data_IF_086542847878
#
_entry.id   IF_086542847878
#
_cell.length_a   1.000
_cell.length_b   1.000
_cell.length_c   1.000
_cell.angle_alpha   90.00
_cell.angle_beta   90.00
_cell.angle_gamma   90.00
#
_symmetry.space_group_name_H-M   'P 1'
#
loop_
_entity.id
_entity.type
_entity.pdbx_description
1 polymer ?
#
# COMPACT_ATOMS: atom_id res chain seq x y z
N UNK A 1 -26.59 3.93 -28.21
CA UNK A 1 -26.10 3.46 -26.92
C UNK A 1 -25.57 4.65 -26.59
N UNK A 2 -26.01 5.65 -25.87
CA UNK A 2 -25.06 6.48 -24.57
C UNK A 2 -23.76 5.92 -24.11
N UNK A 3 -22.45 6.17 -24.23
CA UNK A 3 -21.34 5.19 -23.62
C UNK A 3 -21.23 5.90 -22.34
N UNK A 4 -21.60 4.84 -21.38
CA UNK A 4 -21.53 5.36 -19.44
C UNK A 4 -19.97 5.65 -19.90
N UNK A 5 -19.66 6.87 -18.91
CA UNK A 5 -18.38 7.28 -18.51
C UNK A 5 -17.29 5.95 -17.90
N UNK A 6 -16.05 5.87 -18.68
CA UNK A 6 -15.53 4.97 -17.77
C UNK A 6 -15.66 5.59 -16.56
N UNK A 7 -15.41 4.51 -15.46
CA UNK A 7 -15.45 4.71 -13.66
C UNK A 7 -13.88 5.21 -13.59
N UNK A 8 -14.39 6.54 -12.48
CA UNK A 8 -12.63 6.32 -11.99
C UNK A 8 -12.57 5.42 -11.08
N UNK A 9 -11.29 4.94 -10.56
CA UNK A 9 -10.43 4.16 -10.36
C UNK A 9 -8.98 4.56 -8.99
N UNK A 10 -9.44 4.08 -7.74
CA UNK A 10 -8.52 4.59 -6.63
C UNK A 10 -8.12 3.07 -5.87
N UNK A 11 -7.11 3.11 -6.03
CA UNK A 11 -5.96 1.79 -5.41
C UNK A 11 -5.71 2.70 -3.94
N UNK A 12 -6.15 2.33 -2.94
CA UNK A 12 -5.71 3.01 -1.56
C UNK A 12 -4.84 1.51 -1.37
N UNK A 13 -3.64 1.83 -0.99
CA UNK A 13 -2.22 1.21 -0.42
C UNK A 13 -1.77 1.48 1.08
N UNK A 14 -2.29 0.77 1.80
CA UNK A 14 -1.29 0.96 3.34
C UNK A 14 -0.22 0.10 3.79
N UNK A 15 0.85 0.98 4.22
CA UNK A 15 2.34 0.41 4.78
C UNK A 15 2.54 -0.83 5.61
N UNK A 16 2.34 -2.31 5.35
CA UNK A 16 3.00 -2.82 6.82
C UNK A 16 1.86 -3.08 7.84
N UNK A 17 0.39 -2.47 6.93
CA UNK A 17 -0.96 -3.02 7.73
C UNK A 17 -0.99 -4.36 8.03
N UNK A 18 -1.18 -4.42 9.56
CA UNK A 18 -1.45 -6.44 9.51
C UNK A 18 -3.05 -6.73 9.55
N UNK A 19 -2.78 -8.68 9.33
CA UNK A 19 -4.33 -8.80 9.37
C UNK A 19 -5.33 -8.21 10.18
N UNK A 20 -5.10 -8.47 11.12
CA UNK A 20 -5.52 -8.50 12.46
C UNK A 20 -5.44 -6.90 13.02
N UNK A 21 -5.11 -5.92 12.29
CA UNK A 21 -5.50 -4.55 12.29
C UNK A 21 -6.87 -3.96 11.98
N UNK A 22 -7.09 -4.73 11.03
CA UNK A 22 -8.65 -4.05 10.24
C UNK A 22 -9.59 -4.89 11.54
N UNK A 23 -11.22 -4.13 11.97
CA UNK A 23 -11.95 -4.77 12.66
C UNK A 23 -12.27 -5.43 12.33
N UNK A 24 -12.90 -5.72 10.35
CA UNK A 24 -13.56 -6.43 10.30
C UNK A 24 -13.18 -8.14 9.97
N UNK A 25 -11.78 -8.07 10.00
CA UNK A 25 -10.78 -9.32 9.82
C UNK A 25 -10.76 -10.09 10.90
N UNK A 26 -9.86 -9.37 12.24
CA UNK A 26 -9.61 -10.13 13.53
C UNK A 26 -10.30 -9.33 14.81
N UNK A 27 -10.68 -7.83 14.55
CA UNK A 27 -11.19 -7.04 15.83
C UNK A 27 -10.36 -5.89 16.12
N UNK A 28 -8.91 -5.99 15.29
CA UNK A 28 -8.82 -4.35 15.75
C UNK A 28 -7.65 -4.38 16.74
N UNK A 29 -6.47 -3.13 16.76
CA UNK A 29 -5.57 -3.21 17.59
C UNK A 29 -5.81 -2.76 19.12
N UNK A 30 -5.01 -3.59 20.11
CA UNK A 30 -5.41 -3.46 21.10
C UNK A 30 -6.74 -4.13 21.72
N UNK A 31 -6.79 -4.98 21.08
CA UNK A 31 -7.87 -6.14 21.67
C UNK A 31 -9.22 -5.37 20.83
N UNK A 32 -8.96 -4.55 20.13
CA UNK A 32 -10.66 -4.28 18.80
C UNK A 32 -11.14 -2.80 19.64
N UNK A 33 -10.00 -2.34 20.88
CA UNK A 33 -10.09 -0.96 21.18
C UNK A 33 -10.14 0.39 20.04
N UNK A 34 -9.18 -0.12 18.45
CA UNK A 34 -9.32 0.70 17.79
C UNK A 34 -9.76 0.40 16.63
N UNK A 35 -10.66 0.76 16.09
CA UNK A 35 -11.84 -0.21 14.79
C UNK A 35 -11.08 0.76 13.72
N UNK A 36 -11.62 0.56 12.65
CA UNK A 36 -11.59 0.53 11.17
C UNK A 36 -12.84 0.66 10.11
N UNK A 37 -13.74 1.85 11.25
CA UNK A 37 -15.11 1.67 10.55
C UNK A 37 -15.25 2.23 8.65
N UNK A 38 -14.40 2.96 8.41
CA UNK A 38 -14.51 3.47 7.06
C UNK A 38 -13.60 2.53 6.28
N UNK A 39 -12.62 1.73 6.28
CA UNK A 39 -11.64 0.44 5.42
C UNK A 39 -12.92 -0.26 5.79
N UNK A 40 -13.89 -0.69 6.66
CA UNK A 40 -14.33 -2.11 7.03
C UNK A 40 -15.63 -1.48 6.26
N UNK A 41 -16.05 -0.23 5.76
CA UNK A 41 -17.46 0.15 5.11
C UNK A 41 -17.12 -0.30 3.64
N UNK A 42 -15.92 -0.10 2.97
CA UNK A 42 -15.22 -0.61 1.63
C UNK A 42 -16.01 -1.95 1.04
N UNK A 43 -15.31 -2.77 2.24
CA UNK A 43 -16.09 -4.10 2.40
C UNK A 43 -17.09 -4.09 2.29
N UNK A 44 -18.06 -3.80 3.46
CA UNK A 44 -19.41 -4.04 3.43
C UNK A 44 -20.22 -3.68 2.27
N UNK A 45 -19.90 -2.05 1.65
CA UNK A 45 -21.21 -1.54 0.63
C UNK A 45 -20.35 -1.94 -0.50
N UNK A 46 -19.14 -3.12 -0.83
CA UNK A 46 -18.31 -4.26 -1.54
C UNK A 46 -18.42 -5.84 -1.66
N UNK A 47 -17.04 -5.58 -2.16
CA UNK A 47 -16.55 -7.26 -1.82
C UNK A 47 -15.53 -7.33 -0.99
N UNK A 48 -15.40 -8.09 -0.07
CA UNK A 48 -14.30 -8.83 0.92
C UNK A 48 -14.28 -9.76 0.55
N UNK A 49 -12.51 -10.14 -0.31
CA UNK A 49 -11.91 -11.16 -0.81
C UNK A 49 -11.38 -11.82 0.15
N UNK A 50 -11.92 -12.95 1.15
CA UNK A 50 -11.13 -13.52 2.33
C UNK A 50 -10.17 -14.12 2.38
N UNK A 51 -9.31 -14.52 1.40
CA UNK A 51 -8.19 -15.08 1.22
C UNK A 51 -7.30 -14.73 0.00
N UNK A 52 -7.01 -13.54 -0.03
CA UNK A 52 -6.08 -12.26 -0.75
C UNK A 52 -4.79 -12.51 0.27
N UNK A 53 -3.73 -12.50 -1.04
CA UNK A 53 -2.38 -12.72 -0.60
C UNK A 53 -1.97 -11.55 -1.20
N UNK A 54 -0.68 -10.69 -0.52
CA UNK A 54 0.52 -10.04 -1.33
C UNK A 54 1.18 -10.99 -2.05
N UNK A 55 1.50 -10.08 -3.17
CA UNK A 55 2.61 -10.96 -4.14
C UNK A 55 4.12 -11.12 -3.51
N UNK A 56 4.46 -10.60 -2.82
CA UNK A 56 6.13 -10.27 -1.81
C UNK A 56 5.83 -10.37 -0.29
N UNK A 57 6.55 -10.64 0.40
CA UNK A 57 6.23 -10.64 2.10
C UNK A 57 6.50 -9.23 2.54
N UNK A 58 7.61 -8.19 1.56
CA UNK A 58 7.75 -6.99 1.76
C UNK A 58 7.71 -6.00 0.47
N UNK A 59 7.78 -4.58 1.13
CA UNK A 59 6.76 -3.45 0.51
C UNK A 59 7.35 -2.95 -0.95
N UNK A 60 8.44 -3.60 -1.52
CA UNK A 60 8.93 -2.83 -2.84
C UNK A 60 8.74 -3.87 -3.80
N UNK A 61 8.91 -5.16 -3.90
CA UNK A 61 8.74 -6.37 -4.16
C UNK A 61 7.06 -6.63 -4.54
N UNK A 62 6.22 -6.13 -3.65
CA UNK A 62 4.62 -6.27 -3.45
C UNK A 62 4.23 -4.84 -4.27
N UNK A 63 4.52 -3.73 -4.15
CA UNK A 63 4.11 -2.73 -4.56
C UNK A 63 4.53 -2.85 -6.52
N UNK A 64 5.35 -3.15 -6.58
CA UNK A 64 5.98 -4.41 -8.43
C UNK A 64 5.08 -4.71 -9.17
N UNK A 65 4.67 -5.80 -8.04
CA UNK A 65 3.55 -6.69 -8.96
C UNK A 65 2.38 -5.70 -8.92
N UNK A 66 1.87 -5.46 -8.06
CA UNK A 66 0.67 -4.15 -7.52
C UNK A 66 0.69 -3.75 -9.55
N UNK A 67 1.73 -2.63 -9.50
CA UNK A 67 2.18 -1.80 -10.49
C UNK A 67 2.10 -2.96 -12.35
N UNK A 68 2.95 -4.04 -12.35
CA UNK A 68 2.61 -4.63 -13.54
C UNK A 68 2.36 -5.76 -13.68
N UNK A 69 1.02 -6.33 -12.20
CA UNK A 69 0.46 -7.38 -12.81
C UNK A 69 1.43 -8.90 -12.54
N UNK A 70 2.73 -8.86 -12.72
CA UNK A 70 3.53 -9.61 -12.75
C UNK A 70 4.73 -9.95 -11.44
N UNK A 71 4.71 -11.28 -11.37
CA UNK A 71 5.74 -11.79 -10.07
C UNK A 71 7.03 -10.45 -10.23
N UNK A 72 8.01 -10.04 -9.23
CA UNK A 72 8.74 -9.33 -9.30
C UNK A 72 9.63 -10.15 -9.59
N UNK A 73 10.25 -11.34 -8.72
CA UNK A 73 10.94 -12.75 -9.94
C UNK A 73 11.27 -12.49 -11.13
N UNK A 74 10.29 -11.90 -12.15
CA UNK A 74 10.22 -11.97 -13.78
C UNK A 74 10.82 -11.42 -13.95
N UNK A 75 11.67 -9.61 -13.28
CA UNK A 75 12.23 -9.15 -13.81
C UNK A 75 13.28 -8.67 -12.62
N UNK A 76 13.98 -9.88 -11.65
CA UNK A 76 14.56 -9.42 -11.39
C UNK A 76 14.69 -8.22 -9.90
N UNK A 77 13.51 -8.04 -8.78
CA UNK A 77 13.07 -7.36 -8.30
C UNK A 77 12.20 -8.26 -6.85
N UNK A 78 12.93 -9.08 -6.39
CA UNK A 78 12.59 -10.09 -5.66
C UNK A 78 12.63 -9.30 -4.08
N UNK A 79 13.57 -8.38 -3.93
CA UNK A 79 13.74 -7.92 -2.50
C UNK A 79 13.49 -6.55 -2.13
N UNK A 80 13.40 -6.66 -0.52
CA UNK A 80 13.07 -4.77 -0.65
C UNK A 80 14.13 -4.11 -1.22
N UNK A 81 13.79 -3.34 -1.75
CA UNK A 81 14.89 -2.22 -2.50
C UNK A 81 15.14 -1.43 -1.30
N UNK A 82 16.84 -1.32 -0.60
CA UNK A 82 17.38 -0.40 1.01
C UNK A 82 18.87 -0.24 0.29
N UNK A 83 19.30 0.88 0.88
CA UNK A 83 20.81 1.21 0.64
C UNK A 83 21.52 -0.37 1.24
N UNK A 84 22.49 -0.60 0.86
CA UNK A 84 23.75 -1.39 1.34
C UNK A 84 24.49 -0.85 2.89
N UNK A 85 24.11 0.16 3.21
CA UNK A 85 24.01 0.68 4.85
C UNK A 85 23.37 0.38 5.55
N UNK A 86 21.84 0.33 4.89
CA UNK A 86 20.75 -0.15 5.88
C UNK A 86 21.07 -1.53 6.07
N UNK A 87 21.15 -2.58 4.86
CA UNK A 87 21.74 -3.74 4.93
C UNK A 87 22.96 -4.56 6.36
N UNK A 88 23.77 -3.22 6.07
CA UNK A 88 25.13 -3.32 7.11
C UNK A 88 24.45 -3.23 8.36
N UNK A 89 24.07 -2.00 8.50
CA UNK A 89 23.61 -1.41 10.15
C UNK A 89 22.75 -2.71 11.15
N UNK A 90 21.61 -2.94 9.98
CA UNK A 90 20.72 -3.96 10.60
C UNK A 90 21.52 -5.57 10.85
N UNK A 91 22.39 -5.95 10.44
CA UNK A 91 22.95 -7.10 10.42
C UNK A 91 24.31 -7.20 11.49
N UNK A 92 24.92 -5.80 11.96
CA UNK A 92 25.53 -5.48 13.24
C UNK A 92 24.81 -5.36 14.09
N UNK A 93 24.81 -6.19 15.43
CA UNK A 93 23.88 -6.20 16.43
C UNK A 93 23.62 -7.77 16.80
N UNK A 94 23.56 -7.82 18.19
CA UNK A 94 22.82 -9.11 19.16
C UNK A 94 21.24 -9.01 18.66
N UNK A 95 21.73 -9.82 17.77
CA UNK A 95 19.76 -10.34 17.17
C UNK A 95 18.76 -10.80 18.28
N UNK A 96 17.98 -10.42 18.28
CA UNK A 96 17.11 -11.07 19.49
C UNK A 96 16.47 -12.69 19.26
N UNK A 97 17.31 -12.83 18.17
CA UNK A 97 16.91 -14.37 17.47
C UNK A 97 18.35 -15.14 18.40
N UNK A 98 17.85 -16.59 17.68
CA UNK A 98 18.71 -18.03 18.31
C UNK A 98 20.05 -17.40 17.06
N UNK A 99 19.98 -16.96 16.30
CA UNK A 99 21.03 -16.60 15.01
C UNK A 99 21.11 -15.49 14.65
N UNK A 100 22.52 -15.39 14.58
CA UNK A 100 23.25 -13.63 14.30
C UNK A 100 22.77 -13.05 12.75
N UNK A 101 22.48 -12.11 12.60
CA UNK A 101 22.48 -12.07 10.97
C UNK A 101 23.90 -11.83 10.23
N UNK A 102 24.57 -12.30 9.60
CA UNK A 102 25.45 -11.86 8.71
C UNK A 102 25.45 -11.36 7.74
N UNK A 103 26.15 -10.11 7.80
CA UNK A 103 26.59 -9.49 5.92
C UNK A 103 27.91 -10.11 5.67
N UNK A 104 27.18 -10.10 4.14
CA UNK A 104 28.57 -10.59 3.66
C UNK A 104 28.85 -10.00 2.48
N UNK A 105 29.59 -8.96 2.80
CA UNK A 105 30.34 -8.16 2.00
C UNK A 105 31.08 -8.10 0.77
N UNK A 106 31.45 -9.26 0.79
CA UNK A 106 31.98 -10.27 -0.86
C UNK A 106 30.80 -10.17 -1.27
N UNK A 107 29.58 -10.38 -1.36
CA UNK A 107 28.50 -10.40 -1.94
C UNK A 107 28.15 -8.87 -3.19
N UNK A 108 28.93 -7.83 -2.26
CA UNK A 108 28.21 -6.54 -2.68
C UNK A 108 29.20 -6.82 -4.27
N UNK A 109 28.73 -6.96 -5.54
CA UNK A 109 29.52 -6.91 -6.62
C UNK A 109 29.44 -6.00 -7.48
N UNK A 110 30.12 -4.95 -8.36
CA UNK A 110 29.88 -4.02 -8.84
C UNK A 110 28.63 -3.89 -9.81
N UNK A 111 27.69 -5.73 -10.27
CA UNK A 111 26.37 -5.73 -11.05
C UNK A 111 25.12 -5.21 -9.93
N UNK A 112 25.83 -4.91 -8.94
CA UNK A 112 24.80 -4.57 -8.03
C UNK A 112 24.17 -3.20 -8.30
N UNK A 113 22.91 -2.67 -8.19
CA UNK A 113 22.69 -1.23 -8.98
C UNK A 113 22.69 -0.71 -7.55
N UNK A 114 22.75 0.82 -7.99
CA UNK A 114 22.54 1.38 -6.58
C UNK A 114 21.39 1.68 -6.23
N UNK A 115 21.10 1.97 -4.94
CA UNK A 115 19.94 2.23 -4.49
C UNK A 115 18.77 2.77 -5.32
N UNK A 116 19.53 4.26 -5.47
CA UNK A 116 18.05 4.67 -6.76
C UNK A 116 17.51 4.10 -7.97
N UNK A 117 18.55 3.27 -8.39
CA UNK A 117 18.15 2.11 -9.70
C UNK A 117 17.74 0.94 -9.04
N UNK A 118 17.23 0.72 -7.36
CA UNK A 118 16.83 -0.44 -7.34
C UNK A 118 15.20 -0.45 -8.10
N UNK A 119 14.39 -0.28 -8.18
CA UNK A 119 13.09 -0.71 -9.19
C UNK A 119 12.67 -1.37 -10.03
N UNK A 120 11.32 -0.69 -10.53
CA UNK A 120 10.74 -1.56 -11.52
C UNK A 120 11.45 -1.27 -13.05
N UNK A 121 11.97 -2.02 -13.81
CA UNK A 121 12.81 -2.13 -14.70
C UNK A 121 11.66 -0.74 -15.96
N UNK A 122 12.03 0.17 -16.30
CA UNK A 122 11.61 0.78 -17.32
C UNK A 122 10.94 0.10 -18.99
N UNK A 123 11.64 -0.73 -19.05
CA UNK A 123 10.74 -1.91 -19.88
C UNK A 123 9.46 -2.61 -19.45
N UNK A 124 9.33 -2.62 -18.59
CA UNK A 124 7.84 -3.16 -17.90
C UNK A 124 6.85 -2.36 -17.99
N UNK A 125 5.46 -2.84 -18.50
CA UNK A 125 4.56 -2.10 -18.15
C UNK A 125 3.94 -1.56 -17.00
N UNK A 126 3.66 -0.73 -16.55
CA UNK A 126 3.08 -0.43 -15.41
C UNK A 126 1.28 -0.11 -15.68
N UNK A 127 0.89 -0.41 -14.29
CA UNK A 127 -0.93 -0.03 -14.89
C UNK A 127 -1.32 1.56 -15.15
N UNK A 128 -0.63 2.07 -14.23
CA UNK A 128 -0.73 3.71 -14.82
C UNK A 128 -0.46 4.01 -16.27
N UNK A 129 0.61 3.32 -17.11
CA UNK A 129 0.75 3.60 -18.27
C UNK A 129 -0.32 2.49 -19.44
N UNK A 130 -0.90 1.95 -18.92
CA UNK A 130 -1.60 0.82 -19.36
C UNK A 130 -3.62 1.99 -19.52
N UNK A 131 -3.49 2.29 -18.32
CA UNK A 131 -4.95 3.25 -17.75
C UNK A 131 -4.95 4.66 -18.54
N UNK A 132 -3.35 5.20 -18.88
CA UNK A 132 -3.00 6.02 -19.37
C UNK A 132 -3.50 6.08 -20.67
N UNK A 133 -2.99 5.13 -21.54
CA UNK A 133 -3.44 4.73 -23.16
C UNK A 133 -5.06 4.79 -23.33
N UNK A 134 -5.63 4.54 -22.46
CA UNK A 134 -7.07 4.11 -21.99
C UNK A 134 -7.64 5.47 -21.90
N UNK A 135 -6.99 6.58 -21.93
CA UNK A 135 -7.70 7.82 -21.47
C UNK A 135 -7.78 8.53 -20.23
N UNK A 136 -7.61 7.91 -19.06
CA UNK A 136 -7.14 8.00 -18.04
C UNK A 136 -5.95 9.24 -17.67
N UNK A 137 -6.25 10.20 -16.71
CA UNK A 137 -5.43 10.69 -16.17
C UNK A 137 -5.07 10.30 -14.72
N UNK A 138 -3.56 10.74 -14.58
CA UNK A 138 -2.87 9.45 -13.92
C UNK A 138 -2.62 9.75 -12.69
N UNK A 139 -2.76 9.86 -11.43
CA UNK A 139 -2.40 10.44 -10.24
C UNK A 139 -1.79 9.65 -9.24
N UNK A 140 -0.48 9.50 -8.44
CA UNK A 140 0.63 9.30 -7.68
C UNK A 140 0.29 10.01 -6.32
N UNK A 141 0.20 9.16 -5.00
CA UNK A 141 0.23 9.84 -4.25
C UNK A 141 0.68 9.21 -2.93
N UNK A 142 1.62 9.32 -2.41
CA UNK A 142 2.55 8.85 -1.44
C UNK A 142 3.61 7.72 -1.56
N UNK A 143 3.67 6.88 -0.90
CA UNK A 143 5.01 5.82 -0.77
C UNK A 143 5.25 5.72 -2.60
N UNK A 144 6.52 5.31 -2.80
CA UNK A 144 6.43 4.77 -4.05
C UNK A 144 7.65 3.71 -3.84
N UNK A 145 8.58 3.72 -3.50
CA UNK A 145 9.77 2.88 -3.47
C UNK A 145 10.19 1.43 -4.36
N UNK A 146 9.79 1.98 -5.63
CA UNK A 146 9.90 1.02 -7.09
C UNK A 146 11.16 1.83 -7.92
N UNK A 147 12.02 2.54 -7.27
CA UNK A 147 13.70 3.64 -8.13
C UNK A 147 13.31 5.30 -7.87
N UNK A 148 14.04 5.52 -7.32
CA UNK A 148 14.33 7.32 -7.31
C UNK A 148 15.10 7.71 -8.36
N UNK A 149 15.94 7.00 -9.41
CA UNK A 149 16.54 7.45 -10.35
C UNK A 149 15.50 8.20 -11.26
N UNK A 150 15.43 9.16 -12.20
CA UNK A 150 14.69 9.83 -12.93
C UNK A 150 13.47 9.24 -13.76
N UNK A 151 15.31 8.03 -14.39
CA UNK A 151 13.89 7.12 -15.13
C UNK A 151 12.86 5.89 -14.86
N UNK A 152 13.24 5.88 -13.40
CA UNK A 152 12.28 4.75 -12.66
C UNK A 152 10.79 5.56 -11.41
N UNK A 153 11.35 6.71 -11.54
CA UNK A 153 10.28 7.86 -11.14
C UNK A 153 8.88 7.22 -11.33
N UNK A 154 7.49 8.04 -10.66
CA UNK A 154 6.15 7.37 -11.25
C UNK A 154 5.81 8.49 -11.98
N UNK A 155 6.61 9.12 -12.33
CA UNK A 155 6.35 10.09 -13.65
C UNK A 155 6.30 9.91 -15.35
N UNK A 156 7.86 9.41 -14.61
CA UNK A 156 8.51 8.55 -15.83
C UNK A 156 7.87 7.00 -16.48
N UNK A 157 7.18 6.45 -15.06
CA UNK A 157 6.48 5.24 -15.41
C UNK A 157 4.52 5.35 -15.48
N UNK A 158 4.61 6.48 -16.35
CA UNK A 158 3.15 6.53 -16.37
C UNK A 158 2.01 7.48 -15.92
N UNK A 159 2.57 8.08 -14.60
CA UNK A 159 2.16 8.85 -13.83
C UNK A 159 1.73 10.19 -13.97
N UNK A 160 0.71 11.58 -14.88
CA UNK A 160 0.64 12.36 -15.19
C UNK A 160 1.18 13.34 -14.02
N UNK A 161 0.79 13.10 -12.56
CA UNK A 161 1.21 14.04 -11.87
C UNK A 161 1.52 12.99 -10.41
N UNK A 162 2.56 13.05 -9.63
CA UNK A 162 3.27 12.55 -8.30
C UNK A 162 3.21 13.19 -7.04
N UNK A 163 2.89 13.18 -6.61
CA UNK A 163 3.45 13.61 -4.83
C UNK A 163 3.99 11.89 -4.25
N UNK A 164 5.24 12.83 -4.30
CA UNK A 164 5.66 11.09 -3.70
C UNK A 164 6.31 11.18 -2.51
N UNK A 165 6.54 10.17 -1.73
CA UNK A 165 7.74 9.61 -1.03
C UNK A 165 8.35 8.34 -2.37
N UNK A 166 9.79 8.91 -2.47
CA UNK A 166 10.47 8.13 -3.03
C UNK A 166 10.87 6.67 -2.91
N UNK A 167 11.21 6.93 -1.66
CA UNK A 167 12.13 5.83 -1.01
C UNK A 167 10.65 4.52 -0.10
N UNK A 168 11.77 4.25 0.45
CA UNK A 168 10.67 2.88 1.46
C UNK A 168 10.23 3.44 2.86
N UNK A 169 10.66 4.72 2.94
CA UNK A 169 9.70 5.47 4.34
C UNK A 169 9.82 6.89 4.43
N UNK A 170 9.20 7.60 5.45
CA UNK A 170 9.49 8.52 5.77
C UNK A 170 9.25 9.19 6.73
N UNK A 171 9.52 10.28 7.90
CA UNK A 171 8.90 11.09 8.95
C UNK A 171 7.24 11.54 8.63
N UNK A 172 6.83 10.65 9.93
CA UNK A 172 5.33 11.54 9.44
C UNK A 172 4.90 12.88 10.01
N UNK A 173 6.10 13.38 10.96
CA UNK A 173 6.72 14.82 11.59
C UNK A 173 7.92 14.98 11.38
N UNK A 174 8.45 16.29 11.87
CA UNK A 174 9.68 16.48 12.51
C UNK A 174 9.43 15.88 13.63
N UNK A 175 10.72 15.40 14.00
CA UNK A 175 10.75 14.19 15.55
C UNK A 175 10.39 15.32 16.91
N UNK A 176 10.57 16.48 16.51
CA UNK A 176 10.77 17.52 17.80
C UNK A 176 9.32 18.46 17.14
N UNK A 177 8.58 18.01 16.55
CA UNK A 177 6.87 18.90 16.33
C UNK A 177 6.21 18.48 17.84
N UNK A 178 5.63 19.63 17.78
CA UNK A 178 4.66 19.61 19.64
C UNK A 178 3.23 18.81 19.07
N UNK A 179 2.86 18.59 17.76
CA UNK A 179 2.36 17.69 17.36
C UNK A 179 2.35 16.04 17.18
N UNK A 180 3.86 15.46 17.60
CA UNK A 180 4.24 14.71 17.29
C UNK A 180 4.20 13.93 18.48
N UNK A 181 3.79 12.77 18.12
CA UNK A 181 4.03 11.78 19.32
C UNK A 181 4.34 10.45 19.18
N UNK A 182 5.74 10.26 19.38
CA UNK A 182 6.83 9.48 18.81
C UNK A 182 6.98 8.11 19.77
N UNK A 183 7.12 6.60 18.90
CA UNK A 183 7.43 5.53 20.13
C UNK A 183 8.43 4.68 19.13
N UNK A 184 9.84 5.25 19.86
CA UNK A 184 11.16 4.59 19.61
C UNK A 184 10.81 2.88 19.90
N UNK A 185 11.87 2.35 18.92
CA UNK A 185 11.59 0.74 19.02
C UNK A 185 13.20 0.38 19.58
N UNK A 186 13.59 0.33 20.96
CA UNK A 186 15.07 0.38 21.75
C UNK A 186 15.76 -1.04 21.27
N UNK A 187 14.57 -1.95 20.58
CA UNK A 187 15.49 -3.41 20.54
C UNK A 187 15.86 -3.64 19.22
N UNK A 188 15.14 -2.60 18.48
CA UNK A 188 14.99 -2.69 16.82
C UNK A 188 15.89 -2.03 16.04
N UNK A 189 16.92 -2.86 15.20
CA UNK A 189 17.97 -1.65 14.36
C UNK A 189 17.52 -1.34 12.90
N UNK A 190 16.69 -1.91 12.41
CA UNK A 190 15.76 -1.21 11.84
C UNK A 190 14.98 0.30 12.07
N UNK A 191 14.28 -0.10 13.06
CA UNK A 191 13.71 1.57 13.64
C UNK A 191 14.72 2.37 14.02
N UNK A 192 16.09 1.91 14.66
CA UNK A 192 17.39 2.71 15.04
C UNK A 192 17.63 3.53 13.56
N UNK A 193 17.85 2.67 12.88
CA UNK A 193 18.32 3.28 11.17
C UNK A 193 17.30 4.04 10.60
N UNK A 194 15.85 3.77 10.79
CA UNK A 194 15.08 4.69 10.38
C UNK A 194 14.90 6.16 10.89
N UNK A 195 14.71 6.70 12.35
CA UNK A 195 14.81 7.72 12.96
C UNK A 195 16.46 8.78 12.42
N UNK A 196 17.42 7.58 12.14
CA UNK A 196 18.65 8.43 12.23
C UNK A 196 18.46 8.66 10.16
N UNK A 197 18.10 7.99 9.62
CA UNK A 197 18.18 8.66 8.38
C UNK A 197 16.91 9.23 7.15
N UNK A 198 15.80 8.97 7.80
CA UNK A 198 15.06 9.45 7.01
C UNK A 198 14.58 11.15 7.26
N UNK A 199 13.42 11.30 6.49
CA UNK A 199 13.53 12.71 6.28
C UNK A 199 11.70 13.33 6.19
N UNK A 200 11.33 14.19 7.05
CA UNK A 200 10.21 14.38 6.57
C UNK A 200 10.09 15.08 5.23
N UNK A 201 9.54 14.89 4.42
CA UNK A 201 10.14 15.53 3.28
C UNK A 201 9.24 14.62 2.42
N UNK A 202 8.82 15.34 1.04
CA UNK A 202 7.95 15.18 0.10
C UNK A 202 8.59 15.21 -1.56
N UNK A 203 8.55 14.78 -2.83
CA UNK A 203 8.82 15.41 -3.94
C UNK A 203 7.37 15.96 -4.99
N UNK A 204 7.34 16.83 -5.63
CA UNK A 204 6.15 16.78 -6.61
C UNK A 204 6.62 16.50 -8.28
N UNK A 205 6.37 15.33 -9.00
CA UNK A 205 6.78 15.73 -10.26
C UNK A 205 8.47 15.52 -10.54
N UNK A 206 9.14 14.96 -9.59
CA UNK A 206 10.41 15.30 -9.96
C UNK A 206 11.46 16.24 -8.84
N UNK A 207 10.27 17.05 -8.71
CA UNK A 207 11.19 18.76 -7.80
C UNK A 207 11.94 17.83 -6.49
N UNK A 208 12.84 18.73 -6.67
CA UNK A 208 13.42 19.07 -5.35
C UNK A 208 12.58 18.86 -3.64
N UNK A 209 12.95 17.83 -3.09
CA UNK A 209 12.24 17.57 -1.52
C UNK A 209 11.89 19.05 -1.13
N UNK A 210 10.69 18.56 -0.43
CA UNK A 210 10.01 19.70 0.09
C UNK A 210 9.50 19.28 1.75
N UNK A 211 8.96 20.17 2.49
CA UNK A 211 8.39 19.55 3.64
C UNK A 211 7.04 19.94 3.74
N UNK A 212 6.11 18.73 3.67
CA UNK A 212 4.58 18.80 3.77
C UNK A 212 4.07 19.90 4.71
N UNK A 213 2.43 19.74 4.65
CA UNK A 213 2.08 20.48 5.81
C UNK A 213 1.49 19.71 6.99
N UNK A 214 1.70 19.45 8.26
CA UNK A 214 1.29 18.48 9.02
C UNK A 214 1.36 17.30 9.11
N UNK A 215 0.90 16.52 9.79
CA UNK A 215 1.15 14.82 9.57
C UNK A 215 0.81 14.19 8.06
N UNK A 216 1.88 13.76 7.68
CA UNK A 216 2.22 12.84 6.72
C UNK A 216 0.69 12.04 5.84
N UNK A 217 -0.39 11.51 6.70
CA UNK A 217 -1.10 10.56 6.58
C UNK A 217 -2.67 11.56 6.38
N UNK A 218 -2.73 13.06 6.88
CA UNK A 218 -3.31 13.78 6.50
C UNK A 218 -3.15 14.63 5.74
N UNK A 219 -2.10 15.11 5.47
CA UNK A 219 -1.77 15.71 4.06
C UNK A 219 -2.13 14.89 2.54
N UNK A 220 -1.59 13.30 3.07
CA UNK A 220 -1.57 12.70 1.46
C UNK A 220 -3.21 12.57 1.40
N UNK A 221 -3.72 12.22 2.92
CA UNK A 221 -5.13 12.63 2.32
C UNK A 221 -6.12 14.17 1.71
N UNK A 222 -5.51 15.12 2.00
CA UNK A 222 -5.84 16.76 1.91
C UNK A 222 -5.59 16.57 0.17
N UNK A 223 -4.54 15.91 -0.23
CA UNK A 223 -4.32 15.70 -1.89
C UNK A 223 -4.24 15.27 -2.24
N UNK A 224 -5.39 14.40 -1.81
CA UNK A 224 -6.08 13.02 -2.45
C UNK A 224 -7.37 13.94 -2.89
N UNK A 225 -7.83 14.65 -1.48
CA UNK A 225 -9.53 15.01 -1.61
C UNK A 225 -9.32 16.49 -2.58
N UNK A 226 -8.21 17.17 -2.53
CA UNK A 226 -8.34 18.15 -3.33
C UNK A 226 -8.08 17.70 -5.25
N UNK A 227 -7.22 16.51 -5.11
CA UNK A 227 -7.23 15.85 -6.23
C UNK A 227 -8.49 15.34 -7.52
N UNK A 228 -9.03 14.86 -6.23
CA UNK A 228 -10.98 14.27 -6.73
C UNK A 228 -11.54 15.12 -7.19
N UNK A 229 -11.59 16.69 -6.23
CA UNK A 229 -11.72 17.37 -6.65
C UNK A 229 -11.38 18.54 -8.62
N UNK A 230 -10.72 18.40 -8.64
CA UNK A 230 -9.71 18.76 -9.72
C UNK A 230 -10.52 17.74 -10.73
N UNK A 231 -10.50 16.59 -10.80
CA UNK A 231 -10.54 15.87 -11.83
C UNK A 231 -12.30 15.07 -11.31
N UNK A 232 -12.82 15.23 -10.92
CA UNK A 232 -14.56 15.14 -10.88
C UNK A 232 -15.45 14.85 -12.32
N UNK A 233 -14.26 15.77 -13.15
CA UNK A 233 -14.94 15.96 -14.70
C UNK A 233 -13.96 14.89 -15.56
N UNK A 234 -13.44 14.08 -15.61
CA UNK A 234 -13.05 13.40 -16.16
C UNK A 234 -12.40 11.89 -15.59
N UNK A 235 -12.23 10.62 -16.43
CA UNK A 235 -11.88 9.18 -15.43
C UNK A 235 -10.73 10.19 -15.37
N UNK A 236 -10.11 9.11 -14.04
CA UNK A 236 -8.74 9.62 -13.46
C UNK A 236 -8.14 7.84 -12.54
N UNK A 237 -7.04 7.51 -12.81
CA UNK A 237 -6.77 6.92 -11.82
C UNK A 237 -5.98 7.34 -10.89
N UNK A 238 -5.91 6.95 -9.56
CA UNK A 238 -5.31 7.27 -8.21
C UNK A 238 -4.76 6.60 -7.68
N UNK A 239 -3.58 6.19 -7.51
CA UNK A 239 -2.45 5.41 -6.81
C UNK A 239 -2.41 5.91 -5.21
N UNK A 240 -3.35 5.83 -4.62
CA UNK A 240 -3.08 6.52 -3.06
C UNK A 240 -2.51 5.35 -2.41
N UNK A 241 -0.84 5.42 -1.93
CA UNK A 241 -0.46 5.18 -1.00
C UNK A 241 0.46 5.73 0.12
N UNK A 242 -0.61 5.34 1.20
CA UNK A 242 -0.35 5.68 2.41
C UNK A 242 1.02 4.97 2.93
N UNK A 243 2.22 6.03 3.96
CA UNK A 243 2.67 5.38 4.46
C UNK A 243 2.67 4.81 6.03
N UNK A 244 1.25 5.08 6.19
CA UNK A 244 0.83 4.39 7.74
C UNK A 244 0.24 3.19 7.45
N UNK A 245 0.42 2.39 8.40
CA UNK A 245 1.16 2.54 9.90
C UNK A 245 2.67 2.20 9.85
N UNK A 246 3.61 2.29 8.70
CA UNK A 246 5.04 1.92 8.89
C UNK A 246 5.68 2.67 9.62
N UNK A 247 7.07 2.06 10.55
CA UNK A 247 7.65 2.60 11.11
C UNK A 247 8.38 3.44 10.44
N UNK A 248 8.93 4.86 11.17
CA UNK A 248 9.06 5.35 12.62
C UNK A 248 7.16 5.44 12.85
N UNK A 249 7.31 5.11 14.29
CA UNK A 249 5.92 5.02 14.61
C UNK A 249 5.60 6.88 15.22
N UNK A 250 4.71 7.29 14.66
CA UNK A 250 4.58 8.28 15.04
C UNK A 250 2.99 8.86 14.97
N UNK A 251 2.42 9.22 15.88
CA UNK A 251 1.22 9.27 15.89
C UNK A 251 0.83 11.21 16.03
N UNK A 252 -0.09 11.54 15.20
CA UNK A 252 -0.54 12.96 15.45
C UNK A 252 -0.92 12.82 17.08
N UNK A 253 -0.70 14.04 17.41
CA UNK A 253 -1.24 13.88 19.52
C UNK A 253 -2.87 14.08 19.14
N UNK A 254 -3.45 14.69 18.18
CA UNK A 254 -5.07 14.81 18.76
C UNK A 254 -5.72 13.10 18.18
N UNK A 255 -4.97 12.29 17.83
CA UNK A 255 -5.11 10.91 17.53
C UNK A 255 -5.14 9.95 18.89
N UNK A 256 -3.76 10.10 19.36
CA UNK A 256 -3.06 9.55 20.05
C UNK A 256 -3.88 9.74 21.61
N UNK A 257 -4.49 11.05 21.84
CA UNK A 257 -5.39 11.71 23.06
C UNK A 257 -6.61 11.20 23.17
N UNK A 258 -7.19 10.38 22.21
CA UNK A 258 -8.26 9.68 21.68
C UNK A 258 -8.32 8.18 22.37
N UNK A 259 -6.94 7.52 22.89
CA UNK A 259 -6.99 6.41 23.15
C UNK A 259 -6.16 5.94 24.06
N UNK A 260 -6.75 6.90 25.60
CA UNK A 260 -6.26 6.82 26.93
C UNK A 260 -6.33 5.96 27.71
N UNK A 261 -7.55 4.66 27.15
CA UNK A 261 -7.67 3.35 27.26
C UNK A 261 -6.43 2.56 26.94
N UNK A 262 -5.90 2.59 26.34
CA UNK A 262 -4.52 2.00 25.95
C UNK A 262 -3.17 2.23 26.11
N UNK A 263 -2.69 1.72 27.72
CA UNK A 263 -1.53 1.94 28.43
C UNK A 263 -0.24 1.77 28.15
N UNK A 264 -0.54 0.85 27.08
CA UNK A 264 1.23 1.00 26.54
C UNK A 264 1.29 1.75 25.73
N UNK A 265 2.48 2.69 25.37
CA UNK A 265 2.91 3.91 24.50
C UNK A 265 3.20 3.46 23.37
N UNK A 266 3.82 2.47 22.88
CA UNK A 266 3.40 2.20 21.61
C UNK A 266 2.69 1.52 20.97
N UNK A 267 2.26 0.80 21.80
CA UNK A 267 0.66 0.26 21.18
C UNK A 267 -0.54 1.09 20.77
N UNK A 268 -0.48 2.25 21.55
CA UNK A 268 -1.23 3.43 21.33
C UNK A 268 -0.94 4.46 20.22
N UNK A 269 0.52 4.71 20.35
CA UNK A 269 0.75 5.52 18.95
C UNK A 269 0.89 4.76 17.97
N UNK A 270 0.79 3.33 17.72
CA UNK A 270 0.83 2.72 16.62
C UNK A 270 -1.20 2.48 16.42
N UNK A 271 -1.71 2.14 17.33
CA UNK A 271 -3.51 2.67 17.10
C UNK A 271 -3.89 3.75 16.40
N UNK A 272 -3.01 4.51 17.49
CA UNK A 272 -3.20 6.25 16.61
C UNK A 272 -2.79 6.55 15.15
N UNK A 273 -2.25 5.86 14.96
CA UNK A 273 -1.70 5.79 13.99
C UNK A 273 -2.55 5.23 12.83
N UNK A 274 -3.51 4.26 12.91
CA UNK A 274 -4.20 3.49 12.39
C UNK A 274 -5.93 3.83 12.05
N UNK A 275 -6.35 4.55 13.34
CA UNK A 275 -7.12 5.31 13.48
C UNK A 275 -7.47 6.23 12.90
N UNK A 276 -6.33 7.29 12.71
CA UNK A 276 -5.81 8.26 11.76
C UNK A 276 -6.16 7.63 10.55
N UNK A 277 -5.80 6.50 9.99
CA UNK A 277 -5.63 6.30 8.42
C UNK A 277 -7.06 6.04 8.14
N UNK A 278 -7.60 5.12 8.93
CA UNK A 278 -9.43 5.09 8.82
C UNK A 278 -10.20 6.17 8.34
N UNK A 279 -9.76 6.93 9.39
CA UNK A 279 -10.57 8.30 9.42
C UNK A 279 -10.06 8.87 7.86
N UNK A 280 -9.14 9.39 8.06
CA UNK A 280 -8.51 9.83 6.52
C UNK A 280 -9.00 9.49 5.02
N UNK A 281 -9.57 7.84 5.56
CA UNK A 281 -9.72 7.30 3.92
C UNK A 281 -11.36 7.04 3.95
N UNK A 282 -11.81 7.80 4.76
CA UNK A 282 -13.47 8.51 5.39
C UNK A 282 -13.28 9.64 4.70
N UNK A 283 -12.55 10.49 5.14
CA UNK A 283 -12.75 11.44 4.25
C UNK A 283 -12.53 11.95 2.60
N UNK A 284 -11.88 10.86 1.97
CA UNK A 284 -11.63 10.53 0.71
C UNK A 284 -12.85 10.06 0.30
N UNK A 285 -13.51 8.91 0.83
CA UNK A 285 -14.55 8.47 0.32
C UNK A 285 -16.08 9.08 0.76
N UNK A 286 -15.70 10.22 1.48
CA UNK A 286 -17.15 11.12 1.86
C UNK A 286 -16.80 12.09 0.74
N UNK A 287 -15.69 12.46 0.03
CA UNK A 287 -15.59 13.39 -1.25
C UNK A 287 -15.49 12.97 -2.22
N UNK A 288 -15.71 11.43 -2.75
CA UNK A 288 -16.40 10.89 -3.44
C UNK A 288 -18.28 10.93 -3.99
N UNK A 289 -18.58 10.89 -2.69
CA UNK A 289 -20.28 10.81 -2.48
C UNK A 289 -20.32 12.73 -2.66
N UNK A 290 -19.58 13.39 -2.14
CA UNK A 290 -19.62 15.05 -2.62
C UNK A 290 -19.38 15.65 -3.83
N UNK A 291 -18.60 15.15 -4.17
CA UNK A 291 -18.70 15.25 -5.79
C UNK A 291 -19.64 15.02 -7.15
N UNK A 292 -20.66 13.75 -6.10
CA UNK A 292 -21.42 12.63 -6.92
C UNK A 292 -20.65 11.78 -7.87
N UNK A 293 -19.93 11.52 -7.77
CA UNK A 293 -18.93 10.70 -8.55
C UNK A 293 -18.87 9.19 -8.11
N UNK A 294 -19.05 8.84 -6.69
CA UNK A 294 -19.18 7.64 -5.55
C UNK A 294 -19.71 6.59 -6.66
N UNK A 295 -21.02 6.63 -7.43
CA UNK A 295 -21.65 5.44 -7.56
C UNK A 295 -20.62 5.08 -9.32
N UNK A 296 -20.04 5.65 -9.76
CA UNK A 296 -19.04 5.68 -10.95
C UNK A 296 -17.64 5.61 -10.60
N UNK A 297 -17.34 5.05 -9.36
CA UNK A 297 -15.93 4.82 -8.57
C UNK A 297 -15.78 3.71 -8.29
N UNK A 298 -14.56 3.13 -9.25
CA UNK A 298 -13.70 1.47 -8.22
C UNK A 298 -13.42 1.82 -7.20
N UNK A 299 -13.10 1.84 -5.86
CA UNK A 299 -12.21 1.79 -4.79
C UNK A 299 -11.86 0.44 -4.34
N UNK A 300 -10.45 0.25 -4.55
CA UNK A 300 -9.34 -1.18 -3.74
C UNK A 300 -8.70 -0.74 -2.76
N UNK A 301 -8.67 -1.34 -1.67
CA UNK A 301 -8.05 -1.04 -0.54
C UNK A 301 -7.47 -2.22 -0.14
N UNK A 302 -5.79 -2.14 -0.05
CA UNK A 302 -5.34 -3.44 0.29
C UNK A 302 -3.66 -2.99 1.71
N UNK A 303 -3.36 -4.31 1.93
CA UNK A 303 -1.61 -3.42 2.36
C UNK A 303 -0.47 -4.47 1.40
N UNK A 304 0.51 -3.57 1.52
CA UNK A 304 1.15 -4.43 0.57
C UNK A 304 1.94 -5.57 1.01
N UNK A 305 1.83 -6.12 2.58
CA UNK A 305 2.30 -7.12 3.38
C UNK A 305 1.35 -6.92 4.61
N UNK A 306 2.09 -8.31 4.81
CA UNK A 306 1.38 -8.63 6.48
C UNK A 306 2.68 -7.19 7.42
N UNK A 307 1.99 -7.23 8.72
CA UNK A 307 2.53 -6.03 9.92
C UNK A 307 4.24 -6.54 10.09
N UNK A 308 4.62 -5.77 10.83
CA UNK A 308 5.80 -5.96 10.90
C UNK A 308 6.30 -6.44 12.81
N UNK A 309 6.69 -7.44 12.94
CA UNK A 309 6.95 -8.02 14.04
C UNK A 309 8.00 -7.43 15.19
N UNK A 310 9.03 -6.11 14.39
CA UNK A 310 9.79 -5.87 14.88
C UNK A 310 8.88 -4.54 15.99
N UNK A 311 7.77 -4.39 15.38
CA UNK A 311 6.56 -3.27 16.42
C UNK A 311 6.51 -3.38 17.94
N UNK A 312 6.95 -5.47 18.08
CA UNK A 312 6.87 -5.68 19.34
C UNK A 312 5.38 -6.06 19.79
N UNK A 313 4.31 -6.05 18.63
CA UNK A 313 2.85 -6.38 19.18
C UNK A 313 2.48 -7.76 18.54
N UNK A 314 2.44 -8.42 19.31
CA UNK A 314 2.31 -10.27 18.74
C UNK A 314 1.08 -10.10 17.76
N UNK A 315 -0.02 -9.43 17.55
CA UNK A 315 -1.18 -10.02 17.63
C UNK A 315 -1.37 -9.18 16.07
N UNK A 316 -0.42 -8.55 15.33
CA UNK A 316 -0.75 -7.78 14.00
C UNK A 316 -1.68 -8.51 13.30
N UNK A 317 -0.90 -9.96 12.90
CA UNK A 317 -1.45 -10.73 12.03
C UNK A 317 -2.40 -11.94 11.97
N UNK A 318 -2.38 -12.07 13.65
CA UNK A 318 -3.89 -13.08 13.80
C UNK A 318 -4.66 -13.10 12.77
N UNK A 319 -5.55 -14.44 12.84
CA UNK A 319 -5.01 -15.56 13.46
C UNK A 319 -3.66 -16.02 12.72
N UNK A 320 -2.96 -15.60 12.25
CA UNK A 320 -1.78 -16.22 10.97
C UNK A 320 -0.45 -16.51 11.39
N UNK A 321 0.53 -17.26 11.82
CA UNK A 321 1.66 -17.51 11.59
C UNK A 321 2.72 -16.99 10.69
N UNK A 322 3.76 -16.14 11.40
CA UNK A 322 4.88 -14.77 10.91
C UNK A 322 4.52 -13.34 10.50
N UNK A 323 5.17 -12.80 10.11
CA UNK A 323 4.87 -11.45 9.70
C UNK A 323 5.29 -10.88 8.45
N UNK A 324 5.87 -9.73 8.26
CA UNK A 324 6.59 -9.10 7.27
C UNK A 324 8.14 -9.67 7.00
N UNK A 325 8.42 -9.69 5.82
CA UNK A 325 9.51 -10.72 5.71
C UNK A 325 9.65 -11.98 5.78
N UNK A 326 8.71 -12.74 5.93
CA UNK A 326 8.18 -14.04 6.13
C UNK A 326 7.54 -14.70 5.22
N UNK A 327 7.43 -15.58 4.52
CA UNK A 327 6.43 -16.27 3.72
C UNK A 327 5.44 -17.49 4.03
N UNK A 328 5.01 -17.21 5.30
CA UNK A 328 4.34 -17.59 6.01
C UNK A 328 3.21 -16.99 5.60
N UNK A 329 1.80 -17.71 6.10
CA UNK A 329 0.23 -16.38 6.10
C UNK A 329 0.53 -15.19 6.73
N UNK A 330 0.72 -14.91 7.85
CA UNK A 330 1.35 -13.76 8.42
C UNK A 330 2.03 -12.79 7.93
N UNK A 331 2.86 -13.50 6.65
CA UNK A 331 3.63 -12.40 6.03
C UNK A 331 3.37 -11.77 5.10
N UNK A 332 2.12 -12.70 4.79
CA UNK A 332 1.86 -12.87 2.85
C UNK A 332 0.11 -12.78 2.98
N UNK A 333 -0.78 -13.28 3.80
CA UNK A 333 -2.05 -12.81 3.71
C UNK A 333 -2.31 -11.17 3.85
N UNK A 334 -3.08 -11.32 3.35
CA UNK A 334 -3.49 -9.23 2.90
C UNK A 334 -4.93 -9.23 2.88
N UNK A 335 -5.43 -7.92 3.60
CA UNK A 335 -6.75 -7.42 3.05
C UNK A 335 -6.72 -6.94 1.59
N UNK A 336 -7.94 -7.31 0.75
CA UNK A 336 -8.41 -6.70 -0.49
C UNK A 336 -9.94 -6.90 -0.21
N UNK A 337 -10.18 -5.31 -0.11
CA UNK A 337 -11.22 -4.79 -0.65
C UNK A 337 -11.78 -4.00 -1.46
N UNK A 338 -12.66 -4.40 -2.37
CA UNK A 338 -13.07 -3.43 -3.54
C UNK A 338 -14.50 -3.05 -3.23
N UNK A 339 -14.85 -2.24 -3.58
CA UNK A 339 -16.34 -1.13 -3.86
C UNK A 339 -16.34 0.24 -4.94
N UNK A 340 -17.84 -0.75 -6.08
CA UNK A 340 -17.64 0.03 -6.37
C UNK A 340 -19.53 -0.25 -7.24
N UNK A 341 -20.34 1.48 -6.33
CA UNK A 341 -21.92 0.71 -6.39
C UNK A 341 -22.72 0.71 -7.40
N UNK A 342 -21.71 1.20 -8.67
CA UNK A 342 -22.11 1.36 -10.01
C UNK A 342 -22.20 -0.58 -10.58
N UNK A 343 -20.88 -0.76 -9.94
CA UNK A 343 -20.89 -2.26 -10.56
C UNK A 343 -20.46 -3.55 -9.75
N UNK A 344 -20.72 -3.43 -8.17
CA UNK A 344 -20.27 -4.78 -7.85
C UNK A 344 -21.53 -4.79 -6.12
N UNK A 345 -22.43 -5.60 -5.82
CA UNK A 345 -23.34 -5.35 -5.54
C UNK A 345 -22.59 -5.62 -3.91
N UNK A 346 -23.19 -4.79 -3.14
CA UNK A 346 -23.15 -4.66 -1.86
C UNK A 346 -22.78 -5.78 -0.78
N UNK A 347 -21.86 -6.09 0.12
CA UNK A 347 -22.05 -7.33 1.64
C UNK A 347 -21.55 -8.35 0.70
N UNK A 348 -20.48 -8.43 -0.65
CA UNK A 348 -20.06 -9.56 -1.01
C UNK A 348 -19.15 -10.29 -0.33
N UNK A 349 -19.19 -11.59 -0.38
CA UNK A 349 -17.68 -12.06 0.14
C UNK A 349 -16.91 -13.29 -0.67
N UNK A 350 -15.82 -13.54 -1.29
CA UNK A 350 -15.52 -14.25 -1.83
C UNK A 350 -14.67 -14.82 -1.52
N UNK A 351 -14.20 -16.29 -1.00
CA UNK A 351 -13.13 -17.09 -0.77
C UNK A 351 -11.79 -17.69 -1.84
N UNK A 352 -12.21 -17.08 -3.11
CA UNK A 352 -11.57 -17.50 -4.33
C UNK A 352 -9.86 -17.14 -3.85
N UNK A 353 -8.90 -17.55 -4.14
CA UNK A 353 -7.87 -16.92 -3.97
C UNK A 353 -7.34 -16.50 -4.67
N UNK A 354 -6.72 -14.64 -4.40
CA UNK A 354 -6.85 -13.65 -5.17
C UNK A 354 -5.70 -12.79 -4.55
N UNK A 355 -5.01 -12.13 -5.15
CA UNK A 355 -4.02 -11.17 -4.88
C UNK A 355 -3.82 -10.19 -5.33
N UNK A 356 -2.60 -9.47 -5.42
CA UNK A 356 -2.05 -8.27 -5.81
C UNK A 356 -1.84 -8.65 -7.35
N UNK A 357 -1.48 -9.45 -7.81
CA UNK A 357 -1.16 -9.78 -9.46
C UNK A 357 -2.33 -9.48 -9.92
N UNK A 358 -3.70 -9.48 -9.64
CA UNK A 358 -4.99 -9.62 -9.34
C UNK A 358 -5.98 -8.31 -9.86
N UNK A 359 -5.32 -7.38 -9.29
CA UNK A 359 -5.20 -6.01 -9.23
C UNK A 359 -4.69 -5.03 -10.59
N UNK A 360 -3.91 -5.74 -10.89
CA UNK A 360 -3.41 -5.05 -12.26
C UNK A 360 -4.63 -5.17 -13.97
N UNK A 361 -5.54 -6.59 -13.57
CA UNK A 361 -5.95 -7.24 -14.51
C UNK A 361 -7.12 -6.58 -14.51
N UNK A 362 -7.35 -6.49 -13.05
CA UNK A 362 -8.92 -6.34 -12.59
C UNK A 362 -9.28 -4.56 -12.73
N UNK A 363 -8.03 -3.53 -12.62
CA UNK A 363 -8.21 -2.25 -13.11
C UNK A 363 -8.34 -1.69 -14.68
N UNK A 364 -7.32 -2.87 -15.61
CA UNK A 364 -7.33 -2.52 -16.67
C UNK A 364 -8.81 -3.37 -16.97
N UNK A 365 -9.32 -4.38 -16.33
CA UNK A 365 -10.67 -4.29 -17.17
C UNK A 365 -12.05 -3.33 -17.02
N UNK A 366 -11.70 -2.68 -15.63
CA UNK A 366 -12.41 -1.67 -15.25
C UNK A 366 -12.55 -0.44 -16.35
N UNK A 367 -10.71 0.01 -16.55
CA UNK A 367 -10.89 1.10 -17.35
C UNK A 367 -11.02 0.88 -19.21
N UNK A 368 -11.70 -0.65 -19.31
CA UNK A 368 -11.15 -0.46 -21.23
C UNK A 368 -9.73 -0.62 -21.05
N UNK A 369 -8.88 -0.88 -20.39
CA UNK A 369 -7.82 -0.89 -21.26
C UNK A 369 -7.27 -2.29 -21.69
N UNK A 370 -6.45 -2.27 -22.60
CA UNK A 370 -6.31 -3.57 -23.22
C UNK A 370 -4.46 -3.04 -22.52
N UNK A 371 -3.96 -4.42 -21.73
CA UNK A 371 -2.62 -4.67 -21.44
C UNK A 371 -1.84 -5.33 -22.47
N UNK A 372 -0.85 -4.72 -22.51
CA UNK A 372 0.12 -4.66 -23.24
C UNK A 372 1.44 -5.05 -22.73
N UNK A 373 1.18 -5.86 -21.89
CA UNK A 373 2.37 -6.82 -21.31
C UNK A 373 3.17 -7.62 -22.29
N UNK A 374 4.44 -7.35 -22.53
CA UNK A 374 5.18 -8.04 -23.11
C UNK A 374 5.22 -9.47 -22.69
N UNK A 375 4.06 -10.27 -23.49
CA UNK A 375 4.39 -11.81 -23.29
C UNK A 375 5.98 -12.69 -23.38
N UNK A 376 6.13 -13.20 -22.21
CA UNK A 376 7.09 -13.57 -22.33
C UNK A 376 7.56 -15.11 -23.26
N UNK A 377 7.64 -15.14 -24.60
CA UNK A 377 7.77 -16.35 -25.42
C UNK A 377 7.64 -17.63 -24.60
N UNK A 378 6.33 -18.22 -24.65
CA UNK A 378 6.06 -19.77 -24.00
C UNK A 378 5.42 -19.89 -22.70
N UNK A 379 4.81 -18.62 -22.74
CA UNK A 379 4.02 -18.26 -21.18
C UNK A 379 2.50 -19.03 -21.49
N UNK A 380 1.98 -20.02 -21.36
CA UNK A 380 0.54 -20.61 -21.18
C UNK A 380 -0.35 -19.81 -21.26
N UNK A 381 -1.83 -19.19 -22.07
CA UNK A 381 -2.62 -18.20 -22.32
C UNK A 381 -3.47 -19.46 -20.86
N UNK A 382 -3.38 -18.17 -19.50
CA UNK A 382 -4.61 -18.39 -18.82
C UNK A 382 -5.70 -18.96 -19.35
N UNK A 383 -6.21 -19.68 -18.60
CA UNK A 383 -8.43 -19.90 -19.48
C UNK A 383 -8.82 -18.91 -19.28
N UNK A 384 -9.24 -18.48 -19.99
CA UNK A 384 -10.25 -17.15 -20.08
C UNK A 384 -11.51 -17.91 -19.21
N UNK A 385 -11.69 -17.50 -17.64
CA UNK A 385 -12.50 -17.39 -16.71
C UNK A 385 -13.57 -16.84 -16.96
N UNK A 386 -14.75 -17.27 -17.91
CA UNK A 386 -16.17 -16.09 -18.12
C UNK A 386 -16.23 -15.66 -16.40
N UNK A 387 -16.85 -14.59 -16.43
CA UNK A 387 -17.76 -15.08 -15.08
C UNK A 387 -19.31 -15.52 -15.52
N UNK A 388 -19.45 -16.63 -15.19
CA UNK A 388 -20.73 -17.20 -15.47
C UNK A 388 -21.88 -16.34 -14.40
N UNK A 389 -22.25 -15.27 -14.82
CA UNK A 389 -23.46 -14.77 -14.17
C UNK A 389 -24.90 -16.01 -13.69
N UNK A 390 -25.02 -17.18 -14.40
CA UNK A 390 -25.61 -18.10 -14.30
C UNK A 390 -25.60 -19.33 -13.36
N UNK A 391 -24.72 -19.06 -12.02
CA UNK A 391 -24.87 -20.07 -11.21
C UNK A 391 -25.59 -19.48 -9.91
N UNK A 392 -27.07 -19.70 -10.27
CA UNK A 392 -27.99 -19.42 -9.00
C UNK A 392 -28.79 -20.65 -8.94
N UNK A 393 -28.79 -21.54 -7.92
CA UNK A 393 -29.34 -22.63 -7.84
C UNK A 393 -29.28 -24.30 -8.06
N UNK A 394 -28.58 -24.56 -6.97
CA UNK A 394 -29.13 -26.28 -6.49
C UNK A 394 -28.39 -26.35 -5.25
N UNK A 395 -29.30 -26.66 -4.61
CA UNK A 395 -29.10 -27.18 -3.27
C UNK A 395 -28.62 -28.64 -3.16
N UNK A 396 -28.08 -29.44 -2.22
CA UNK A 396 -27.16 -30.56 -2.17
C UNK A 396 -27.11 -31.57 -2.77
#
# INVERSE_FOLDING_TARGET
LGGQRPPNIILIVADDLGYNDISLNGGGVAGGIVKTPNIDAIAREGINFTTAYAANATCSPSRAAMMTGRYPTRFGFEYTAVPVEFAESVSHGEGIGPHKAIFHKELITPNIPDYPEMGVPAKEVTIAEAVKAAGYHTLHIGKWHLGEAPALQPQAQGFDESLAVLGGAAMFLPEDDADAVNAKLPWDRIDHFLWANLRYAVTFNGSKRFHPKGHMTDYFADEAIEAIEANKNRPFFMYLAFNAPHTPLQAAKADYDKLPQIKDHKTRVYGAMIAQLDRRIGDVMAKLKETGIDDNTLVIFTSDNGGAWYNGMPDLNAPFRGWKATFFEGGIRTTLFMRWPGGIAAGTQRADVTGHLDIFATIAAAAGATPSTPRSPGAPTPPRRRIDSRRQGQPP
#
